data_IF_864069629475
#
_entry.id   IF_864069629475
#
_cell.length_a   1.000
_cell.length_b   1.000
_cell.length_c   1.000
_cell.angle_alpha   90.00
_cell.angle_beta   90.00
_cell.angle_gamma   90.00
#
_symmetry.space_group_name_H-M   'P 1'
#
loop_
_entity.id
_entity.type
_entity.pdbx_description
1 polymer ?
#
# COMPACT_ATOMS: atom_id res chain seq x y z
N UNK A 1 -5.75 5.83 0.48
CA UNK A 1 -6.72 6.23 0.82
C UNK A 1 -6.78 5.52 2.27
N UNK A 2 -6.40 6.58 3.45
CA UNK A 2 -6.30 6.49 4.69
C UNK A 2 -7.52 5.69 5.54
N UNK A 3 -7.93 5.02 4.88
CA UNK A 3 -9.71 4.66 5.85
C UNK A 3 -9.78 3.36 6.32
N UNK A 4 -7.99 2.37 6.27
CA UNK A 4 -7.83 1.29 6.10
C UNK A 4 -7.14 1.26 7.24
N UNK A 5 -7.18 0.35 8.51
CA UNK A 5 -6.61 0.05 9.82
C UNK A 5 -4.86 -1.17 8.75
N UNK A 6 -5.08 -1.99 7.79
CA UNK A 6 -4.26 -2.99 7.00
C UNK A 6 -3.17 -1.96 6.18
N UNK A 7 -1.96 -2.00 6.93
CA UNK A 7 -0.96 -1.05 5.81
C UNK A 7 -0.85 -1.84 4.42
N UNK A 8 -1.18 -2.96 4.14
CA UNK A 8 -0.95 -3.55 2.89
C UNK A 8 -1.89 -3.05 2.02
N UNK A 9 -3.45 -2.85 2.39
CA UNK A 9 -4.59 -2.66 1.57
C UNK A 9 -4.54 -0.85 1.24
N UNK A 10 -3.96 -0.67 2.32
CA UNK A 10 -3.58 1.21 1.60
C UNK A 10 -2.75 1.23 0.85
N UNK A 11 -1.35 0.52 0.77
CA UNK A 11 -0.63 -0.18 -0.30
C UNK A 11 -0.84 0.07 -1.63
N UNK A 12 -1.99 -0.99 -1.30
CA UNK A 12 -3.13 -1.06 -3.23
C UNK A 12 -3.34 -0.47 -3.61
N UNK A 13 -4.73 0.48 -2.55
CA UNK A 13 -5.25 1.88 -3.24
C UNK A 13 -4.14 2.49 -3.79
N UNK A 14 -3.30 2.45 -3.33
CA UNK A 14 -1.52 3.63 -3.80
C UNK A 14 -1.75 3.34 -5.20
N UNK A 15 -1.25 2.08 -4.85
CA UNK A 15 -0.65 1.70 -6.70
C UNK A 15 -2.23 1.87 -7.76
N UNK A 16 -2.92 1.67 -7.25
CA UNK A 16 -4.47 1.65 -8.33
C UNK A 16 -4.70 3.21 -8.66
N UNK A 17 -4.13 4.05 -7.49
CA UNK A 17 -4.22 5.67 -7.62
C UNK A 17 -3.41 6.24 -9.40
N UNK A 18 -1.97 5.35 -9.10
CA UNK A 18 -1.56 5.71 -9.74
C UNK A 18 -1.50 5.06 -11.14
N UNK A 19 -1.96 4.00 -11.68
CA UNK A 19 -2.58 3.46 -12.74
C UNK A 19 -3.56 3.98 -13.24
N UNK A 20 -4.68 4.82 -12.35
CA UNK A 20 -5.81 5.90 -12.79
C UNK A 20 -4.87 6.84 -13.59
N UNK A 21 -3.35 7.39 -12.93
CA UNK A 21 -2.98 8.54 -13.41
C UNK A 21 -2.60 7.85 -14.76
N UNK A 22 -1.96 6.68 -14.90
CA UNK A 22 -1.16 6.55 -16.20
C UNK A 22 -2.15 6.51 -17.49
N UNK A 23 -3.35 6.30 -16.85
CA UNK A 23 -4.41 5.98 -17.93
C UNK A 23 -5.27 7.25 -18.71
N UNK A 24 -5.03 8.31 -17.64
CA UNK A 24 -5.55 9.51 -17.88
C UNK A 24 -4.26 10.14 -18.42
N UNK A 25 -2.86 10.00 -18.31
CA UNK A 25 -1.59 10.49 -19.32
C UNK A 25 -1.50 10.05 -21.11
N UNK A 26 -2.15 8.94 -21.37
CA UNK A 26 -2.86 7.56 -22.35
C UNK A 26 -3.68 8.18 -22.83
N UNK A 27 -4.97 9.16 -22.29
CA UNK A 27 -5.84 9.59 -22.82
C UNK A 27 -5.55 11.56 -23.66
N UNK A 28 -4.91 12.23 -22.36
CA UNK A 28 -4.28 13.46 -22.86
C UNK A 28 -3.19 13.44 -24.71
N UNK A 29 -2.49 11.96 -24.79
CA UNK A 29 -1.70 12.34 -26.32
C UNK A 29 -0.11 12.23 -25.35
N UNK A 30 -0.35 11.87 -24.10
CA UNK A 30 0.89 12.04 -23.25
C UNK A 30 2.22 11.04 -23.57
N UNK A 31 2.12 10.22 -24.34
CA UNK A 31 2.93 9.35 -24.76
C UNK A 31 4.64 9.18 -23.58
N UNK A 32 4.86 10.17 -24.23
CA UNK A 32 6.54 10.06 -23.32
C UNK A 32 6.37 9.96 -21.89
N UNK A 33 5.49 10.98 -21.15
CA UNK A 33 5.17 11.04 -19.83
C UNK A 33 4.67 9.14 -19.55
N UNK A 34 3.44 8.77 -20.27
CA UNK A 34 3.05 7.08 -20.18
C UNK A 34 4.18 6.31 -19.67
N UNK A 35 5.04 6.24 -20.70
CA UNK A 35 6.50 5.48 -20.29
C UNK A 35 6.78 5.79 -19.12
N UNK A 36 7.58 7.11 -19.00
CA UNK A 36 8.00 7.90 -17.77
C UNK A 36 7.36 6.82 -16.39
N UNK A 37 5.87 7.23 -16.55
CA UNK A 37 5.02 6.73 -15.25
C UNK A 37 5.01 4.96 -14.77
N UNK A 38 5.25 4.34 -16.28
CA UNK A 38 5.00 2.93 -16.57
C UNK A 38 6.17 2.55 -15.51
N UNK A 39 7.61 2.93 -16.06
CA UNK A 39 9.19 2.37 -16.27
C UNK A 39 8.96 3.14 -14.70
N UNK A 40 9.77 4.33 -14.49
CA UNK A 40 9.78 4.62 -13.23
C UNK A 40 8.99 4.96 -12.32
N UNK A 41 7.68 5.13 -12.53
CA UNK A 41 6.87 5.05 -10.97
C UNK A 41 6.38 4.06 -10.64
N UNK A 42 5.50 3.09 -11.62
CA UNK A 42 5.19 2.00 -11.60
C UNK A 42 6.44 0.85 -11.29
N UNK A 43 7.44 0.87 -12.11
CA UNK A 43 8.29 -0.32 -11.91
C UNK A 43 9.31 0.07 -10.83
N UNK A 44 9.97 0.96 -10.51
CA UNK A 44 10.91 1.57 -9.36
C UNK A 44 10.66 1.88 -8.15
N UNK A 45 9.70 2.89 -8.27
CA UNK A 45 8.97 3.51 -7.12
C UNK A 45 8.40 2.67 -5.98
N UNK A 46 6.92 2.53 -6.78
CA UNK A 46 6.63 1.55 -6.15
C UNK A 46 7.04 0.00 -5.56
N UNK A 47 7.95 0.03 -6.70
CA UNK A 47 8.68 -1.93 -6.10
C UNK A 47 9.10 -1.70 -4.70
N UNK A 48 9.35 -0.55 -4.45
CA UNK A 48 10.65 -0.10 -3.28
C UNK A 48 9.65 0.02 -2.23
N UNK A 49 8.59 0.99 -2.63
CA UNK A 49 7.05 1.40 -1.59
C UNK A 49 6.72 0.30 -1.00
N UNK A 50 6.28 -0.89 -2.19
CA UNK A 50 5.84 -2.03 -1.57
C UNK A 50 7.24 -3.02 -0.66
N UNK A 51 8.06 -2.74 -0.67
CA UNK A 51 8.87 -3.40 0.06
C UNK A 51 9.05 -2.93 1.20
N UNK A 52 9.49 -1.27 1.29
CA UNK A 52 9.06 -0.97 2.84
C UNK A 52 7.70 -1.35 3.72
N UNK A 53 6.86 -1.07 2.71
CA UNK A 53 5.72 -1.30 3.64
C UNK A 53 5.09 -2.59 4.32
N UNK A 54 5.81 -3.96 3.50
CA UNK A 54 5.78 -5.63 3.87
C UNK A 54 6.80 -5.11 4.98
N UNK A 55 8.28 -4.63 5.10
CA UNK A 55 9.00 -4.64 6.34
C UNK A 55 8.24 -3.65 7.57
N UNK A 56 7.71 -2.98 7.05
CA UNK A 56 7.17 -2.29 8.13
C UNK A 56 5.73 -2.85 8.64
N UNK A 57 4.95 -4.00 7.98
CA UNK A 57 3.55 -4.70 8.20
C UNK A 57 4.26 -5.74 8.77
N UNK A 58 5.38 -6.31 9.05
CA UNK A 58 5.48 -7.22 9.55
C UNK A 58 5.68 -7.03 11.44
N UNK A 59 5.90 -5.62 11.58
CA UNK A 59 6.03 -5.27 12.95
C UNK A 59 4.75 -5.52 13.81
N UNK A 60 3.39 -5.50 12.95
CA UNK A 60 2.41 -5.29 13.96
C UNK A 60 1.65 -6.52 14.40
N UNK A 61 2.31 -7.73 13.67
CA UNK A 61 1.47 -9.65 14.22
C UNK A 61 2.20 -9.75 15.39
N UNK A 62 3.30 -9.41 16.34
CA UNK A 62 3.72 -9.75 17.61
C UNK A 62 3.30 -9.59 18.62
N UNK A 63 1.45 -8.58 18.68
CA UNK A 63 0.99 -8.12 20.06
C UNK A 63 0.47 -9.88 20.28
N UNK A 64 0.78 -10.17 21.35
CA UNK A 64 -0.28 -11.47 21.98
C UNK A 64 -1.30 -10.56 22.97
N UNK A 65 -2.46 -10.93 22.19
CA UNK A 65 -4.13 -10.19 22.55
C UNK A 65 -4.13 -10.81 24.08
N UNK A 66 -3.71 -10.17 25.23
CA UNK A 66 -3.91 -10.92 26.43
C UNK A 66 -5.51 -10.77 27.35
N UNK A 67 -6.23 -11.95 26.37
CA UNK A 67 -7.41 -11.80 27.04
C UNK A 67 -6.88 -12.14 28.82
N UNK A 68 -7.29 -11.10 29.62
CA UNK A 68 -7.58 -10.60 30.78
C UNK A 68 -8.94 -11.80 30.76
N UNK A 69 -8.89 -12.86 31.54
CA UNK A 69 -9.97 -14.06 31.85
C UNK A 69 -10.30 -13.56 33.22
N UNK A 70 -11.76 -13.16 33.14
CA UNK A 70 -12.15 -12.55 34.73
C UNK A 70 -12.15 -13.80 36.11
N UNK A 71 -11.11 -13.51 36.67
CA UNK A 71 -11.17 -14.44 38.28
C UNK A 71 -12.39 -13.50 38.56
N UNK A 72 -13.88 -13.96 38.29
CA UNK A 72 -14.98 -13.34 39.33
C UNK A 72 -15.06 -15.14 39.08
N UNK A 73 -14.89 -15.86 40.44
CA UNK A 73 -15.79 -16.44 41.15
C UNK A 73 -14.24 -17.67 41.74
N UNK A 74 -14.69 -17.36 42.93
CA UNK A 74 -14.03 -17.58 44.50
C UNK A 74 -13.04 -16.16 45.05
#
# INVERSE_FOLDING_TARGET
>A
MITRQNPVFSALYLILNFFSIAVLYLFLRAQFIAVIQITVYAGAIMVLFLFVIMLLNLGEGALPKWKFTNRRLL
#
